data_IF_431549913358
#
_entry.id   IF_431549913358
#
_cell.length_a   1.000
_cell.length_b   1.000
_cell.length_c   1.000
_cell.angle_alpha   90.00
_cell.angle_beta   90.00
_cell.angle_gamma   90.00
#
_symmetry.space_group_name_H-M   'P 1'
#
loop_
_entity.id
_entity.type
_entity.pdbx_description
1 polymer ?
#
# COMPACT_ATOMS: atom_id res chain seq x y z
N UNK A 1 -22.85 13.68 21.80
CA UNK A 1 -22.34 12.73 20.20
C UNK A 1 -21.13 11.46 20.81
N UNK A 2 -21.54 10.11 19.84
CA UNK A 2 -21.20 8.99 20.01
C UNK A 2 -19.74 9.23 20.52
N UNK A 3 -19.01 8.88 22.01
CA UNK A 3 -17.42 8.62 21.49
C UNK A 3 -17.10 7.67 21.96
N UNK A 4 -17.96 6.74 20.76
CA UNK A 4 -17.52 4.94 20.96
C UNK A 4 -16.72 4.70 19.59
N UNK A 5 -15.68 4.31 19.59
CA UNK A 5 -14.77 3.74 18.75
C UNK A 5 -15.66 2.69 17.46
N UNK A 6 -15.41 3.77 16.07
CA UNK A 6 -15.94 3.21 15.13
C UNK A 6 -15.10 3.91 13.81
N UNK A 7 -14.94 2.91 12.45
CA UNK A 7 -14.91 2.56 11.45
C UNK A 7 -15.98 3.43 10.38
N UNK A 8 -15.77 3.78 9.13
CA UNK A 8 -16.55 3.63 8.14
C UNK A 8 -16.77 2.16 7.32
N UNK A 9 -18.15 2.00 7.34
CA UNK A 9 -18.00 0.79 6.13
C UNK A 9 -16.96 0.58 4.84
N UNK A 10 -16.56 1.98 4.74
CA UNK A 10 -16.05 2.08 3.34
C UNK A 10 -14.50 1.59 3.97
N UNK A 11 -14.13 1.93 5.19
CA UNK A 11 -13.03 1.48 5.23
C UNK A 11 -12.38 -0.21 5.17
N UNK A 12 -11.47 -0.36 4.90
CA UNK A 12 -11.15 -1.64 4.32
C UNK A 12 -9.85 -2.27 4.84
N UNK A 13 -10.37 -3.44 5.75
CA UNK A 13 -9.34 -4.53 6.56
C UNK A 13 -8.68 -5.50 5.90
N UNK A 14 -7.22 -5.53 6.10
CA UNK A 14 -6.38 -5.96 5.73
C UNK A 14 -6.56 -7.43 5.84
N UNK A 15 -6.62 -8.65 5.36
CA UNK A 15 -7.14 -9.68 5.46
C UNK A 15 -5.50 -11.02 5.39
N UNK A 16 -5.48 -11.85 6.72
CA UNK A 16 -4.62 -12.39 6.53
C UNK A 16 -4.10 -13.55 5.82
N UNK A 17 -5.38 -14.22 5.39
CA UNK A 17 -5.35 -15.35 4.88
C UNK A 17 -5.81 -15.42 3.30
N UNK A 18 -6.10 -14.30 2.46
CA UNK A 18 -6.46 -14.12 1.21
C UNK A 18 -5.50 -12.62 0.82
N UNK A 19 -4.78 -11.98 1.38
CA UNK A 19 -3.77 -10.63 1.11
C UNK A 19 -4.80 -9.02 0.73
N UNK A 20 -6.44 -9.61 0.63
CA UNK A 20 -7.46 -8.81 0.16
C UNK A 20 -7.49 -7.67 1.44
N UNK A 21 -8.14 -6.43 0.95
CA UNK A 21 -8.09 -5.09 1.44
C UNK A 21 -9.72 -5.49 0.95
N UNK A 22 -10.96 -5.78 2.52
CA UNK A 22 -12.44 -6.21 2.39
C UNK A 22 -13.03 -4.74 3.19
N UNK A 23 -13.78 -4.28 2.34
CA UNK A 23 -14.69 -3.01 3.30
C UNK A 23 -15.74 -3.65 4.27
N UNK A 24 -15.59 -3.02 5.48
CA UNK A 24 -15.89 -3.75 6.50
C UNK A 24 -17.16 -3.56 6.58
N UNK A 25 -17.91 -2.86 5.64
CA UNK A 25 -19.45 -3.48 5.21
C UNK A 25 -19.84 -4.96 4.97
N UNK A 26 -18.81 -5.41 4.26
CA UNK A 26 -19.29 -6.69 3.59
C UNK A 26 -18.40 -8.01 4.49
N UNK A 27 -17.94 -7.21 5.85
CA UNK A 27 -17.58 -8.56 6.73
C UNK A 27 -18.59 -8.61 7.84
N UNK A 28 -19.85 -7.93 7.89
CA UNK A 28 -20.69 -7.47 9.09
C UNK A 28 -21.27 -8.72 8.65
N UNK A 29 -21.36 -9.29 10.46
CA UNK A 29 -22.01 -10.64 10.84
C UNK A 29 -21.37 -12.09 10.39
N UNK A 30 -20.23 -11.41 10.07
CA UNK A 30 -18.98 -12.87 10.00
C UNK A 30 -18.41 -12.70 11.08
N UNK A 31 -18.25 -13.80 11.68
CA UNK A 31 -17.26 -14.48 12.90
C UNK A 31 -16.11 -14.98 12.68
N UNK A 32 -15.20 -14.91 12.86
CA UNK A 32 -13.79 -15.48 12.92
C UNK A 32 -12.89 -14.45 11.64
N UNK A 33 -12.93 -13.72 11.18
CA UNK A 33 -12.74 -12.93 10.31
C UNK A 33 -10.60 -12.85 10.18
N UNK A 34 -9.82 -13.38 9.50
CA UNK A 34 -8.71 -13.14 9.57
C UNK A 34 -7.80 -12.05 9.56
N UNK A 35 -7.47 -11.05 10.38
CA UNK A 35 -7.16 -9.92 10.17
C UNK A 35 -5.39 -9.54 10.77
N UNK A 36 -5.17 -8.40 9.91
CA UNK A 36 -3.57 -8.07 10.84
C UNK A 36 -4.07 -6.94 11.84
N UNK A 37 -3.40 -7.52 12.80
CA UNK A 37 -3.17 -6.59 13.76
C UNK A 37 -1.64 -6.27 14.03
N UNK A 38 -1.09 -5.50 15.57
CA UNK A 38 -0.29 -5.42 16.23
C UNK A 38 0.04 -6.15 17.29
N UNK A 39 1.10 -7.07 17.34
CA UNK A 39 1.81 -7.25 18.99
C UNK A 39 2.13 -5.86 19.62
N UNK A 40 2.68 -6.70 20.97
CA UNK A 40 3.34 -5.67 21.47
C UNK A 40 4.42 -5.18 21.28
N UNK A 41 5.41 -5.46 20.15
CA UNK A 41 6.69 -5.06 19.69
C UNK A 41 6.36 -4.18 18.32
N UNK A 42 5.25 -3.90 18.17
CA UNK A 42 4.91 -3.04 17.00
C UNK A 42 4.91 -4.20 15.62
N UNK A 43 4.96 -5.64 15.37
CA UNK A 43 4.98 -6.27 14.44
C UNK A 43 3.72 -6.75 14.00
N UNK A 44 3.49 -6.81 12.80
CA UNK A 44 2.20 -7.20 11.86
C UNK A 44 2.31 -9.05 12.36
N UNK A 45 0.92 -9.64 13.25
CA UNK A 45 0.82 -10.49 13.25
C UNK A 45 -0.96 -11.13 13.02
N UNK A 46 -1.16 -11.77 12.42
CA UNK A 46 -2.53 -12.51 12.32
C UNK A 46 -3.63 -12.64 13.75
N UNK A 47 -4.42 -12.38 13.78
CA UNK A 47 -5.39 -11.90 14.71
C UNK A 47 -7.10 -12.32 14.02
N UNK A 48 -8.13 -12.56 14.73
CA UNK A 48 -9.35 -12.67 14.48
C UNK A 48 -10.37 -11.75 15.11
N UNK A 49 -10.61 -10.97 13.70
CA UNK A 49 -11.93 -10.11 13.84
C UNK A 49 -13.38 -10.90 13.62
N UNK A 50 -14.22 -10.16 14.64
CA UNK A 50 -15.72 -10.31 14.80
C UNK A 50 -15.93 -8.45 14.33
N UNK A 51 -16.53 -8.19 13.12
CA UNK A 51 -17.04 -7.26 12.80
C UNK A 51 -18.02 -7.02 13.16
N UNK A 52 -18.46 -6.01 14.41
CA UNK A 52 -19.73 -5.95 15.09
C UNK A 52 -20.77 -4.80 13.92
N UNK A 53 -21.80 -5.01 14.28
CA UNK A 53 -23.28 -4.35 13.92
C UNK A 53 -22.97 -3.13 13.66
N UNK A 54 -23.46 -2.65 13.13
CA UNK A 54 -23.61 -1.16 12.71
C UNK A 54 -24.16 -0.29 14.08
N UNK A 55 -22.89 1.04 14.32
CA UNK A 55 -22.95 1.85 15.55
C UNK A 55 -24.41 3.15 15.03
N UNK A 56 -25.06 2.74 14.13
CA UNK A 56 -25.84 4.22 13.36
C UNK A 56 -25.37 5.14 12.74
N UNK A 57 -25.58 5.90 12.06
CA UNK A 57 -25.17 7.07 11.41
C UNK A 57 -24.67 7.74 12.49
N UNK A 58 -23.46 8.28 12.07
CA UNK A 58 -22.55 9.14 13.69
C UNK A 58 -21.48 10.15 12.30
N UNK A 59 -21.12 11.49 12.95
CA UNK A 59 -20.53 12.27 12.79
C UNK A 59 -19.10 11.62 12.73
N UNK A 60 -18.53 11.76 11.42
CA UNK A 60 -17.00 10.92 10.89
C UNK A 60 -15.98 11.91 10.33
N UNK A 61 -15.04 11.43 10.11
CA UNK A 61 -13.48 12.25 10.09
C UNK A 61 -13.20 11.58 8.61
N UNK A 62 -13.03 12.57 7.50
CA UNK A 62 -12.05 11.52 6.52
C UNK A 62 -10.46 11.96 6.78
N UNK A 63 -9.83 11.05 7.67
CA UNK A 63 -8.67 11.89 7.54
C UNK A 63 -7.53 10.85 6.59
N UNK A 64 -6.59 12.13 6.20
CA UNK A 64 -5.84 12.10 4.92
C UNK A 64 -4.48 11.99 5.39
N UNK A 65 -3.41 10.47 5.47
CA UNK A 65 -2.39 11.10 5.85
C UNK A 65 -1.01 11.56 4.11
N UNK A 66 0.09 11.31 4.53
CA UNK A 66 1.10 12.24 3.84
C UNK A 66 1.47 10.95 2.53
N UNK A 67 1.21 9.83 2.66
CA UNK A 67 1.28 8.99 1.87
C UNK A 67 0.01 8.57 0.65
N UNK A 68 -0.91 9.60 1.07
CA UNK A 68 -2.35 9.39 0.34
C UNK A 68 -3.12 7.87 0.65
N UNK A 69 -2.63 7.60 1.98
CA UNK A 69 -3.79 6.59 2.10
C UNK A 69 -5.00 7.70 3.66
N UNK A 70 -6.04 7.21 3.01
CA UNK A 70 -7.60 7.28 3.98
C UNK A 70 -7.98 6.76 4.30
N UNK A 71 -8.34 7.22 5.84
CA UNK A 71 -9.38 6.50 6.46
C UNK A 71 -10.38 7.45 7.51
N UNK A 72 -11.68 6.72 7.04
CA UNK A 72 -12.37 7.60 7.70
C UNK A 72 -13.18 6.46 8.97
N UNK A 73 -13.37 7.37 10.24
CA UNK A 73 -13.72 7.55 11.29
C UNK A 73 -13.84 8.16 12.17
N UNK A 74 -15.20 7.31 13.43
CA UNK A 74 -15.62 8.47 14.16
C UNK A 74 -14.96 9.50 14.81
N UNK A 75 -15.20 9.98 15.72
CA UNK A 75 -13.96 11.01 16.78
C UNK A 75 -13.79 10.36 17.62
N UNK A 76 -13.69 9.51 18.21
CA UNK A 76 -14.01 8.66 19.73
C UNK A 76 -12.77 7.51 18.81
N UNK A 77 -12.91 7.30 17.49
CA UNK A 77 -11.62 6.00 17.08
C UNK A 77 -10.04 6.22 17.59
N UNK A 78 -9.50 5.24 17.81
CA UNK A 78 -8.68 5.27 18.63
C UNK A 78 -7.68 5.20 17.52
N UNK A 79 -6.49 6.01 16.80
CA UNK A 79 -5.21 5.54 16.21
C UNK A 79 -4.11 5.62 16.74
N UNK A 80 -3.44 4.99 16.84
CA UNK A 80 -2.09 4.83 17.26
C UNK A 80 -0.86 6.05 16.94
N UNK A 81 -0.17 6.58 18.16
CA UNK A 81 0.84 7.25 17.29
C UNK A 81 2.02 7.20 18.40
N UNK A 82 3.19 7.95 19.01
CA UNK A 82 4.39 7.13 19.13
C UNK A 82 4.46 7.49 20.57
N UNK A 83 3.42 7.97 21.07
CA UNK A 83 3.09 8.74 22.49
C UNK A 83 2.01 7.94 22.68
N UNK A 84 1.78 6.85 22.41
CA UNK A 84 0.30 5.96 22.65
C UNK A 84 -0.91 6.20 21.90
N UNK A 85 -1.88 5.55 22.29
CA UNK A 85 -3.61 5.71 21.60
C UNK A 85 -4.11 7.00 21.96
N UNK A 86 -4.38 7.70 20.52
CA UNK A 86 -5.04 9.03 20.63
C UNK A 86 -6.26 9.27 19.70
N UNK A 87 -7.49 9.87 20.57
CA UNK A 87 -9.00 9.45 19.33
C UNK A 87 -8.74 10.53 18.34
N UNK A 88 -9.42 10.32 17.36
CA UNK A 88 -9.37 11.20 16.48
C UNK A 88 -9.44 12.76 16.31
N UNK A 89 -10.53 13.10 17.42
CA UNK A 89 -11.13 14.26 18.19
C UNK A 89 -9.79 15.20 18.72
N UNK A 90 -8.99 14.38 18.53
CA UNK A 90 -7.58 14.85 19.52
C UNK A 90 -6.59 15.13 18.91
N UNK A 91 -6.93 14.64 17.73
CA UNK A 91 -5.08 14.73 17.02
C UNK A 91 -5.20 16.14 15.73
N UNK A 92 -4.62 16.75 15.87
CA UNK A 92 -4.30 17.88 15.88
C UNK A 92 -3.51 17.43 13.79
N UNK A 93 -4.00 18.39 13.16
CA UNK A 93 -3.20 18.41 11.67
C UNK A 93 -2.31 18.58 11.83
N UNK A 94 -0.90 17.74 10.81
CA UNK A 94 0.47 17.38 11.37
C UNK A 94 0.73 16.53 12.33
N UNK A 95 -0.10 15.88 13.13
CA UNK A 95 0.12 15.05 14.12
C UNK A 95 0.80 13.35 13.52
N UNK A 96 1.40 12.57 13.85
CA UNK A 96 1.63 11.43 12.94
C UNK A 96 1.78 9.98 13.65
N UNK A 97 0.57 9.20 13.00
CA UNK A 97 -0.45 8.24 13.14
C UNK A 97 0.69 6.65 12.48
N UNK A 98 0.44 5.35 12.95
CA UNK A 98 1.20 4.39 12.56
C UNK A 98 0.18 4.11 11.39
N UNK A 99 1.23 3.28 10.51
CA UNK A 99 0.24 2.71 9.73
C UNK A 99 1.25 1.76 9.01
N UNK A 100 0.53 0.70 8.24
CA UNK A 100 2.16 -0.52 7.88
C UNK A 100 3.10 0.36 7.21
N UNK A 101 4.59 -0.51 7.56
CA UNK A 101 5.62 -0.32 6.63
C UNK A 101 5.71 -1.45 6.12
N UNK A 102 5.11 -2.64 5.91
CA UNK A 102 5.37 -3.53 4.66
C UNK A 102 4.23 -4.95 5.28
N UNK A 103 3.81 -5.31 4.38
CA UNK A 103 2.39 -6.35 4.41
C UNK A 103 3.15 -7.78 4.62
N UNK A 104 3.02 -8.36 5.50
CA UNK A 104 3.32 -10.13 5.59
C UNK A 104 2.72 -10.58 3.66
N UNK A 105 2.93 -11.91 3.34
CA UNK A 105 2.70 -12.57 2.59
C UNK A 105 1.21 -12.81 3.09
N UNK A 106 0.62 -13.01 2.41
CA UNK A 106 -1.08 -14.40 3.04
C UNK A 106 -0.57 -15.71 3.57
N UNK A 107 -1.02 -16.20 4.16
CA UNK A 107 -1.05 -17.68 5.11
C UNK A 107 -1.49 -18.30 3.73
N UNK A 108 -2.17 -18.04 2.81
CA UNK A 108 -2.40 -18.72 1.82
C UNK A 108 -1.86 -18.61 0.74
N UNK A 109 -1.05 -18.16 0.02
CA UNK A 109 -0.69 -17.60 -1.23
C UNK A 109 -1.11 -18.57 -2.51
N UNK A 110 -2.14 -17.55 -3.36
CA UNK A 110 -2.42 -18.63 -4.50
C UNK A 110 -0.58 -18.30 -5.55
N UNK A 111 -0.88 -19.42 -6.07
CA UNK A 111 -0.01 -19.38 -7.88
C UNK A 111 -0.54 -19.70 -8.83
N UNK A 112 -1.03 -18.67 -9.92
CA UNK A 112 -1.39 -18.90 -10.80
C UNK A 112 -0.11 -19.33 -12.15
N UNK A 113 -0.69 -19.76 -13.31
CA UNK A 113 0.41 -20.00 -14.52
C UNK A 113 0.47 -18.74 -14.72
N UNK A 114 2.02 -18.34 -15.32
CA UNK A 114 2.78 -17.15 -15.29
C UNK A 114 2.03 -16.05 -16.38
N UNK A 115 1.04 -17.26 -17.37
CA UNK A 115 0.66 -16.45 -18.84
C UNK A 115 -0.56 -15.24 -18.25
N UNK A 116 -1.63 -15.82 -17.14
CA UNK A 116 -2.45 -15.82 -16.46
C UNK A 116 -2.05 -14.16 -16.00
N UNK A 117 -0.83 -14.14 -14.92
CA UNK A 117 -0.58 -12.78 -14.22
C UNK A 117 -0.11 -12.51 -15.77
N UNK A 118 0.74 -12.08 -16.44
CA UNK A 118 0.88 -11.62 -17.58
C UNK A 118 0.05 -10.26 -17.93
N UNK A 119 -0.82 -11.77 -18.57
CA UNK A 119 -2.05 -11.11 -19.44
C UNK A 119 -3.03 -10.04 -19.34
N UNK A 120 -3.22 -10.64 -16.97
CA UNK A 120 -3.95 -9.54 -16.72
C UNK A 120 -3.31 -8.21 -16.50
N UNK A 121 -2.19 -8.41 -15.80
CA UNK A 121 -1.49 -7.03 -15.67
C UNK A 121 -1.19 -5.96 -16.98
N UNK A 122 -1.06 -6.69 -18.11
CA UNK A 122 -0.91 -6.16 -19.33
C UNK A 122 -2.85 -5.24 -19.80
N UNK A 123 -3.87 -5.96 -19.67
CA UNK A 123 -5.01 -6.03 -19.99
C UNK A 123 -5.46 -4.86 -19.11
N UNK A 124 -4.81 -4.21 -18.20
CA UNK A 124 -5.62 -3.97 -16.43
C UNK A 124 -5.04 -2.10 -17.28
N UNK A 125 -3.68 -2.29 -17.68
CA UNK A 125 -3.07 -1.60 -18.31
C UNK A 125 -3.59 -0.70 -19.29
N UNK A 126 -2.65 -1.03 -20.75
CA UNK A 126 -2.88 -1.00 -22.02
C UNK A 126 -4.53 -1.83 -22.83
N UNK A 127 -5.05 -2.55 -21.98
CA UNK A 127 -6.22 -3.37 -22.46
C UNK A 127 -7.29 -2.30 -22.56
N UNK A 128 -8.27 -3.14 -23.34
CA UNK A 128 -9.60 -2.60 -23.90
C UNK A 128 -10.44 -3.75 -23.65
N UNK A 129 -11.52 -4.12 -22.38
CA UNK A 129 -12.65 -4.90 -22.40
C UNK A 129 -13.89 -4.59 -22.63
N UNK A 130 -13.44 -3.83 -22.66
CA UNK A 130 -15.10 -3.63 -23.14
C UNK A 130 -16.31 -3.00 -23.91
N UNK A 131 -15.82 -4.31 -24.95
CA UNK A 131 -16.26 -4.57 -26.18
C UNK A 131 -15.77 -5.68 -26.93
N UNK A 132 -16.04 -6.26 -27.85
CA UNK A 132 -15.83 -7.16 -28.66
C UNK A 132 -15.46 -6.92 -29.89
N UNK A 133 -14.19 -7.18 -30.73
CA UNK A 133 -13.03 -8.03 -29.88
C UNK A 133 -12.59 -7.20 -28.56
N UNK A 134 -11.74 -7.94 -27.68
CA UNK A 134 -11.29 -7.57 -26.61
C UNK A 134 -9.96 -7.30 -27.21
N UNK A 135 -9.30 -5.99 -26.77
CA UNK A 135 -7.53 -6.17 -27.86
C UNK A 135 -7.05 -5.27 -26.56
N UNK A 136 -5.66 -5.66 -26.66
CA UNK A 136 -4.28 -4.44 -26.31
C UNK A 136 -3.29 -4.00 -27.17
N UNK A 137 -2.76 -2.59 -26.69
CA UNK A 137 -1.80 -2.30 -27.66
C UNK A 137 -0.49 -1.74 -27.25
N UNK A 138 0.04 -1.62 -27.94
CA UNK A 138 1.68 -1.15 -26.88
C UNK A 138 2.44 -0.67 -28.79
N UNK A 139 3.35 0.37 -28.08
CA UNK A 139 4.30 0.64 -29.16
C UNK A 139 5.92 -0.50 -29.02
N UNK A 140 5.72 -0.92 -27.97
CA UNK A 140 6.72 -1.79 -27.35
C UNK A 140 6.85 -3.45 -28.29
N UNK A 141 7.93 -3.59 -28.69
CA UNK A 141 7.75 -5.12 -29.18
C UNK A 141 7.54 -6.16 -28.45
N UNK A 142 8.33 -6.04 -27.15
CA UNK A 142 8.68 -6.95 -26.06
C UNK A 142 7.50 -6.98 -25.44
N UNK A 143 6.69 -6.15 -25.49
CA UNK A 143 5.19 -6.10 -24.63
C UNK A 143 3.98 -6.89 -25.62
N UNK A 144 3.98 -6.85 -27.04
CA UNK A 144 3.40 -7.25 -27.97
C UNK A 144 3.63 -8.74 -27.83
N UNK A 145 5.13 -9.20 -28.21
CA UNK A 145 5.19 -10.46 -27.57
C UNK A 145 4.72 -11.54 -26.55
N UNK A 146 5.21 -10.67 -25.57
CA UNK A 146 4.87 -11.34 -24.38
C UNK A 146 3.68 -11.75 -24.02
N UNK A 147 2.65 -10.93 -24.48
CA UNK A 147 1.32 -10.64 -24.44
C UNK A 147 0.39 -11.99 -25.26
N UNK A 148 1.16 -11.71 -26.81
CA UNK A 148 0.58 -13.07 -27.41
C UNK A 148 0.97 -14.15 -26.76
N UNK A 149 2.17 -14.36 -26.18
CA UNK A 149 2.74 -15.62 -25.59
C UNK A 149 1.79 -15.90 -24.24
N UNK A 150 1.59 -14.76 -23.57
CA UNK A 150 0.59 -15.34 -22.59
C UNK A 150 -1.05 -15.87 -23.10
N UNK A 151 -1.30 -15.36 -24.36
CA UNK A 151 -2.66 -15.85 -25.11
C UNK A 151 -2.36 -16.92 -25.50
N UNK A 152 -1.55 -17.64 -25.67
CA UNK A 152 -0.67 -18.93 -26.32
C UNK A 152 -1.06 -20.05 -25.54
N UNK A 153 -0.80 -19.32 -24.01
CA UNK A 153 -1.08 -19.92 -22.60
C UNK A 153 -2.32 -20.42 -22.33
N UNK A 154 -3.44 -19.64 -22.55
CA UNK A 154 -4.55 -19.78 -22.66
C UNK A 154 -5.31 -20.67 -24.40
N UNK A 155 -4.56 -21.21 -24.80
CA UNK A 155 -5.29 -21.74 -26.22
C UNK A 155 -5.62 -20.56 -27.14
N UNK A 156 -5.41 -19.56 -26.94
CA UNK A 156 -6.09 -17.90 -27.86
C UNK A 156 -5.19 -17.79 -28.76
N UNK A 157 -5.61 -17.79 -30.24
CA UNK A 157 -4.89 -16.97 -30.92
C UNK A 157 -5.69 -15.65 -31.41
N UNK A 158 -4.15 -15.12 -31.99
CA UNK A 158 -4.14 -13.65 -31.62
C UNK A 158 -4.13 -12.54 -33.04
N UNK A 159 -4.35 -11.43 -33.36
CA UNK A 159 -4.23 -11.00 -34.71
C UNK A 159 -4.01 -9.39 -34.03
N UNK A 160 -2.80 -9.04 -35.13
CA UNK A 160 -2.15 -7.80 -34.71
C UNK A 160 -2.59 -6.80 -35.91
N UNK A 161 -2.88 -5.57 -35.73
CA UNK A 161 -3.41 -4.66 -36.70
C UNK A 161 -2.62 -3.20 -36.21
N UNK A 162 -2.50 -2.43 -37.38
CA UNK A 162 -1.33 -1.26 -37.20
C UNK A 162 -2.00 -0.27 -37.31
N UNK A 163 -1.65 0.58 -35.63
CA UNK A 163 -2.68 1.95 -35.42
C UNK A 163 -2.12 3.27 -35.47
N UNK A 164 -2.25 4.31 -35.17
CA UNK A 164 -1.62 5.43 -34.97
C UNK A 164 -0.42 5.77 -34.37
N UNK A 165 1.17 5.16 -34.62
CA UNK A 165 2.19 5.08 -33.61
C UNK A 165 2.03 3.75 -32.52
N UNK A 166 0.82 2.89 -32.45
CA UNK A 166 0.91 1.79 -31.99
C UNK A 166 0.30 0.67 -32.30
N UNK A 167 0.39 -0.55 -32.09
CA UNK A 167 0.12 -1.98 -32.68
C UNK A 167 -0.93 -2.57 -31.94
N UNK A 168 -1.81 -2.88 -32.12
CA UNK A 168 -3.28 -3.99 -31.72
C UNK A 168 -2.50 -4.77 -31.36
N UNK A 169 -3.21 -5.92 -30.71
CA UNK A 169 -3.68 -7.07 -30.29
C UNK A 169 -4.87 -7.61 -30.27
N UNK A 170 -5.56 -7.85 -31.35
CA UNK A 170 -6.59 -8.46 -31.21
C UNK A 170 -7.27 -10.13 -30.90
N UNK A 171 -7.53 -10.06 -29.50
CA UNK A 171 -8.40 -11.57 -29.22
C UNK A 171 -9.81 -12.04 -29.86
N UNK A 172 -10.05 -12.50 -30.45
CA UNK A 172 -11.42 -12.78 -31.28
C UNK A 172 -11.89 -14.01 -29.91
N UNK A 173 -13.36 -13.34 -29.77
CA UNK A 173 -14.38 -13.70 -28.95
C UNK A 173 -14.63 -15.07 -29.13
N UNK A 174 -14.69 -15.55 -30.80
CA UNK A 174 -15.58 -17.15 -30.80
C UNK A 174 -14.27 -17.55 -31.75
N UNK A 175 -13.39 -18.75 -30.87
CA UNK A 175 -12.73 -19.18 -31.32
C UNK A 175 -12.83 -19.89 -32.75
N UNK A 176 -12.54 -19.72 -33.83
CA UNK A 176 -12.63 -20.09 -35.40
C UNK A 176 -12.63 -21.71 -35.10
N UNK A 177 -11.49 -22.19 -34.49
CA UNK A 177 -11.24 -23.69 -34.42
C UNK A 177 -12.30 -24.49 -33.35
N UNK A 178 -12.71 -24.16 -32.34
CA UNK A 178 -13.73 -24.42 -31.23
C UNK A 178 -15.10 -23.96 -31.60
N UNK A 179 -16.04 -25.60 -32.29
CA UNK A 179 -17.65 -25.63 -32.43
C UNK A 179 -18.43 -24.84 -31.68
N UNK A 180 -18.60 -23.88 -31.41
CA UNK A 180 -19.11 -23.24 -30.48
C UNK A 180 -19.12 -22.81 -28.77
N UNK A 181 -17.99 -22.71 -28.69
CA UNK A 181 -17.43 -22.69 -27.28
C UNK A 181 -17.00 -21.21 -27.42
N UNK A 182 -16.88 -20.62 -25.98
CA UNK A 182 -16.16 -19.17 -25.78
C UNK A 182 -14.69 -19.21 -25.25
N UNK A 183 -14.27 -18.21 -26.18
CA UNK A 183 -13.13 -17.70 -25.99
C UNK A 183 -12.48 -18.03 -24.42
N UNK A 184 -11.27 -18.92 -24.14
CA UNK A 184 -10.98 -18.80 -22.61
C UNK A 184 -10.61 -17.65 -21.76
N UNK A 185 -10.19 -17.12 -22.86
CA UNK A 185 -9.78 -15.81 -22.10
C UNK A 185 -10.56 -14.86 -21.48
N UNK A 186 -11.69 -15.01 -22.21
CA UNK A 186 -13.05 -14.07 -21.74
C UNK A 186 -13.82 -14.35 -20.86
N UNK A 187 -13.77 -16.23 -20.80
CA UNK A 187 -14.48 -16.53 -19.47
C UNK A 187 -13.51 -16.52 -17.84
N UNK A 188 -12.32 -16.78 -18.35
CA UNK A 188 -11.38 -16.21 -17.10
C UNK A 188 -11.96 -14.71 -16.80
N UNK A 189 -11.50 -13.81 -17.45
CA UNK A 189 -12.22 -12.60 -17.38
C UNK A 189 -12.96 -12.33 -16.97
N UNK A 190 -14.38 -12.83 -17.02
CA UNK A 190 -15.23 -12.83 -16.59
C UNK A 190 -15.76 -13.48 -15.04
N UNK A 191 -15.21 -14.09 -14.53
CA UNK A 191 -14.69 -15.05 -13.70
C UNK A 191 -14.11 -14.27 -12.63
N UNK A 192 -13.03 -13.70 -13.15
CA UNK A 192 -12.48 -12.34 -12.68
C UNK A 192 -13.01 -11.11 -11.87
N UNK A 193 -14.11 -10.76 -12.87
CA UNK A 193 -14.98 -10.04 -12.59
C UNK A 193 -14.30 -8.52 -13.38
N UNK A 194 -13.01 -8.41 -14.19
CA UNK A 194 -12.76 -7.08 -15.06
C UNK A 194 -13.70 -6.71 -16.20
N UNK A 195 -14.40 -7.66 -16.73
CA UNK A 195 -14.87 -7.50 -18.35
C UNK A 195 -15.76 -5.87 -17.66
N UNK A 196 -16.01 -4.88 -18.79
CA UNK A 196 -16.71 -4.14 -18.80
C UNK A 196 -16.68 -2.96 -18.42
N UNK A 197 -15.38 -2.68 -17.58
CA UNK A 197 -14.82 -1.68 -16.17
C UNK A 197 -14.08 -0.89 -17.83
N UNK A 198 -14.42 0.62 -17.38
CA UNK A 198 -13.90 1.82 -17.60
C UNK A 198 -12.76 2.01 -17.27
N UNK A 199 -11.45 3.00 -17.89
CA UNK A 199 -9.96 3.52 -17.15
C UNK A 199 -10.23 3.74 -15.99
N UNK A 200 -11.41 4.40 -14.94
CA UNK A 200 -11.61 4.68 -13.67
C UNK A 200 -12.22 4.28 -13.03
N UNK A 201 -13.21 3.19 -13.63
CA UNK A 201 -13.66 2.12 -12.43
C UNK A 201 -12.77 0.62 -12.63
N UNK A 202 -11.85 0.40 -13.09
CA UNK A 202 -10.47 -0.61 -13.01
C UNK A 202 -10.47 -0.83 -11.62
N UNK A 203 -9.74 -1.55 -10.89
CA UNK A 203 -9.41 -2.13 -9.83
C UNK A 203 -8.99 -3.79 -9.72
N UNK A 204 -7.54 -4.23 -8.82
CA UNK A 204 -7.73 -5.40 -9.02
C UNK A 204 -8.48 -6.43 -8.62
N UNK A 205 -8.70 -7.44 -8.85
CA UNK A 205 -9.23 -9.06 -8.57
C UNK A 205 -9.06 -9.52 -7.31
N UNK A 206 -9.71 -9.58 -6.23
CA UNK A 206 -9.22 -9.98 -4.57
C UNK A 206 -8.51 -10.87 -5.36
N UNK A 207 -8.22 -11.96 -5.95
CA UNK A 207 -7.43 -13.56 -6.26
C UNK A 207 -5.86 -12.35 -6.60
N UNK A 208 -5.44 -11.42 -7.18
CA UNK A 208 -4.50 -10.98 -7.27
C UNK A 208 -3.38 -10.17 -5.60
N UNK A 209 -4.61 -10.31 -5.23
CA UNK A 209 -4.13 -9.92 -3.59
C UNK A 209 -3.34 -11.14 -3.12
N UNK A 210 -3.77 -11.81 -3.24
CA UNK A 210 -3.94 -13.36 -2.53
C UNK A 210 -2.46 -14.11 -3.35
N UNK A 211 -1.86 -13.86 -4.44
CA UNK A 211 -0.29 -13.90 -5.23
C UNK A 211 0.60 -13.91 -4.38
N UNK A 212 1.43 -14.98 -4.69
CA UNK A 212 2.41 -15.32 -3.65
C UNK A 212 3.15 -13.93 -3.80
N UNK A 213 4.67 -13.79 -3.24
CA UNK A 213 5.20 -12.30 -3.44
C UNK A 213 6.07 -12.18 -4.72
N UNK A 214 6.46 -12.98 -5.29
CA UNK A 214 7.51 -13.24 -6.23
C UNK A 214 6.57 -13.20 -7.79
N UNK A 215 4.71 -13.82 -7.29
CA UNK A 215 3.82 -13.51 -8.62
C UNK A 215 3.49 -12.19 -8.54
N UNK A 216 3.59 -11.39 -7.58
CA UNK A 216 3.01 -10.10 -6.95
C UNK A 216 4.16 -8.88 -7.37
N UNK A 217 5.27 -9.18 -7.43
CA UNK A 217 6.34 -8.32 -8.28
C UNK A 217 6.25 -8.55 -9.53
N UNK A 218 5.93 -10.17 -9.96
CA UNK A 218 6.06 -10.05 -11.46
C UNK A 218 4.48 -9.27 -12.19
N UNK A 219 3.50 -9.77 -11.42
CA UNK A 219 2.31 -8.57 -11.80
C UNK A 219 2.85 -7.43 -11.64
N UNK A 220 3.24 -6.74 -10.78
CA UNK A 220 3.42 -5.20 -10.71
C UNK A 220 4.73 -5.08 -12.31
N UNK A 221 5.52 -5.82 -11.96
CA UNK A 221 6.77 -6.02 -13.39
C UNK A 221 5.81 -5.51 -14.46
N UNK A 222 4.91 -6.39 -15.33
CA UNK A 222 4.14 -5.83 -16.32
C UNK A 222 2.80 -4.76 -16.13
N UNK A 223 2.43 -4.56 -15.12
CA UNK A 223 1.60 -3.65 -14.90
C UNK A 223 2.45 -2.16 -15.24
N UNK A 224 3.70 -2.04 -14.69
CA UNK A 224 4.38 -0.95 -14.56
C UNK A 224 4.64 -1.07 -16.62
N UNK A 225 5.26 -1.88 -16.98
CA UNK A 225 5.33 -1.34 -18.57
C UNK A 225 4.38 -0.55 -19.42
N UNK A 226 3.01 -0.77 -18.95
CA UNK A 226 1.89 -0.32 -19.32
C UNK A 226 1.58 1.39 -19.23
N UNK A 227 1.40 1.33 -17.46
CA UNK A 227 1.17 3.14 -17.63
C UNK A 227 2.18 3.30 -16.43
N UNK A 228 3.65 2.80 -16.12
CA UNK A 228 4.49 3.22 -15.69
C UNK A 228 5.25 3.93 -16.01
N UNK A 229 6.24 4.79 -14.79
CA UNK A 229 7.42 5.40 -15.83
C UNK A 229 8.57 5.28 -14.47
N UNK A 230 9.77 5.23 -15.83
CA UNK A 230 10.81 5.18 -14.87
C UNK A 230 11.65 6.31 -15.68
N UNK A 231 11.82 7.38 -15.16
CA UNK A 231 13.18 8.58 -15.30
C UNK A 231 13.56 8.95 -14.68
N UNK A 232 14.77 9.27 -15.35
CA UNK A 232 15.68 9.83 -14.79
C UNK A 232 16.09 11.41 -15.08
N UNK A 233 16.23 12.52 -14.42
CA UNK A 233 16.44 14.11 -15.02
C UNK A 233 17.90 14.18 -15.38
N UNK A 234 18.00 15.59 -16.35
CA UNK A 234 19.59 16.09 -16.45
C UNK A 234 20.62 16.12 -15.36
N UNK A 235 19.21 16.77 -13.99
CA UNK A 235 20.08 16.92 -12.60
C UNK A 235 20.16 15.70 -11.62
N UNK A 236 19.92 14.23 -12.31
CA UNK A 236 20.21 12.92 -11.94
C UNK A 236 18.73 12.76 -10.71
N UNK A 237 17.67 13.75 -10.63
CA UNK A 237 16.37 13.37 -10.36
C UNK A 237 15.57 11.94 -10.44
N UNK A 238 15.69 10.80 -10.42
CA UNK A 238 14.99 9.42 -10.79
C UNK A 238 13.25 9.63 -10.23
N UNK A 239 12.70 9.41 -11.16
CA UNK A 239 11.13 9.70 -10.59
C UNK A 239 10.64 8.19 -11.37
N UNK A 240 9.61 7.14 -10.37
CA UNK A 240 9.35 5.84 -10.69
C UNK A 240 7.62 6.38 -10.13
N UNK A 241 6.77 6.44 -11.07
CA UNK A 241 5.32 6.12 -10.51
C UNK A 241 4.57 5.24 -11.63
N UNK A 242 3.53 5.10 -11.25
CA UNK A 242 2.28 4.71 -11.87
C UNK A 242 1.54 5.09 -12.42
N UNK A 243 0.64 5.84 -13.18
CA UNK A 243 -0.06 6.63 -13.46
C UNK A 243 -1.90 5.69 -13.57
N UNK A 244 -2.78 6.29 -13.15
CA UNK A 244 -4.01 6.13 -13.70
C UNK A 244 -5.24 6.99 -12.91
N UNK A 245 -6.13 6.94 -13.91
CA UNK A 245 -7.97 7.49 -13.28
C UNK A 245 -8.54 6.48 -12.58
N UNK A 246 -8.04 5.67 -12.08
CA UNK A 246 -9.22 5.30 -11.27
C UNK A 246 -8.43 5.04 -9.24
N UNK A 247 -8.92 6.16 -8.92
CA UNK A 247 -8.59 5.61 -7.33
C UNK A 247 -8.19 4.33 -6.63
N UNK A 248 -9.18 3.44 -6.90
CA UNK A 248 -9.10 2.27 -6.52
C UNK A 248 -7.91 1.54 -7.00
N UNK A 249 -7.65 1.23 -8.14
CA UNK A 249 -6.48 1.00 -9.07
C UNK A 249 -5.14 1.39 -8.15
N UNK A 250 -5.22 2.86 -7.40
CA UNK A 250 -4.01 3.45 -7.26
C UNK A 250 -3.96 2.75 -5.78
N UNK A 251 -5.00 2.89 -5.15
CA UNK A 251 -4.94 1.61 -3.63
C UNK A 251 -4.26 0.73 -3.62
N UNK A 252 -4.70 -0.54 -5.11
CA UNK A 252 -4.87 -1.67 -5.05
C UNK A 252 -3.10 -1.84 -5.45
N UNK A 253 -2.72 -1.11 -6.31
CA UNK A 253 -1.13 -1.07 -6.45
C UNK A 253 -0.48 -0.39 -4.98
N UNK A 254 -0.72 0.41 -4.60
CA UNK A 254 0.16 0.76 -2.98
C UNK A 254 0.07 -0.40 -1.88
N UNK A 255 -1.10 -1.42 -2.06
CA UNK A 255 -1.00 -2.43 -1.00
C UNK A 255 -0.29 -3.33 -1.77
N UNK A 256 0.19 -3.59 -2.85
CA UNK A 256 0.79 -4.92 -3.61
C UNK A 256 2.58 -4.34 -3.42
N UNK A 257 2.61 -2.69 -3.67
CA UNK A 257 4.14 -2.72 -3.17
C UNK A 257 4.13 -2.52 -1.72
N UNK A 258 3.41 -2.79 -0.95
CA UNK A 258 3.78 -2.57 0.33
C UNK A 258 4.07 -3.92 0.48
N UNK A 259 3.55 -5.02 -0.07
CA UNK A 259 3.83 -6.51 -0.13
C UNK A 259 5.64 -6.73 -0.18
N UNK A 260 6.10 -5.90 -1.31
CA UNK A 260 7.15 -5.94 -1.40
C UNK A 260 8.12 -4.89 -1.06
N UNK A 261 7.46 -4.57 0.82
CA UNK A 261 8.30 -4.06 1.57
C UNK A 261 8.82 -2.01 0.57
N UNK A 262 7.88 -1.95 0.03
CA UNK A 262 7.85 -0.38 -1.22
C UNK A 262 6.97 0.58 -0.53
N UNK A 263 7.01 1.34 0.38
CA UNK A 263 6.58 2.37 0.61
C UNK A 263 6.23 3.62 -0.57
N UNK A 264 5.07 3.13 -0.68
CA UNK A 264 4.25 4.33 -1.86
C UNK A 264 3.19 5.50 -1.32
N UNK A 265 3.51 6.42 -2.33
CA UNK A 265 2.72 7.64 -2.08
C UNK A 265 1.66 7.84 -3.22
N UNK A 266 0.63 7.99 -3.25
CA UNK A 266 -0.88 8.50 -4.02
C UNK A 266 -0.91 9.91 -4.05
N UNK A 267 -0.75 10.30 -5.37
CA UNK A 267 -1.04 12.03 -5.44
C UNK A 267 -2.08 12.69 -6.58
N UNK A 268 -2.89 13.09 -6.46
CA UNK A 268 -3.49 13.65 -7.64
C UNK A 268 -3.33 14.37 -8.62
N UNK A 269 -2.95 14.22 -9.67
CA UNK A 269 -2.48 15.00 -10.35
C UNK A 269 -3.16 16.06 -11.10
N UNK A 270 -3.24 17.35 -11.72
CA UNK A 270 -4.02 18.33 -11.88
C UNK A 270 -4.71 17.67 -13.10
N UNK A 271 -5.91 17.69 -13.24
CA UNK A 271 -7.35 17.20 -13.98
C UNK A 271 -6.85 18.11 -15.21
N UNK A 272 -6.78 17.04 -17.10
CA UNK A 272 -6.55 18.15 -17.64
C UNK A 272 -7.38 18.62 -18.01
N UNK A 273 -7.28 20.13 -19.39
CA UNK A 273 -8.84 20.37 -19.51
C UNK A 273 -9.29 19.49 -20.46
N UNK A 274 -8.93 18.40 -21.05
CA UNK A 274 -9.53 17.36 -21.20
C UNK A 274 -10.59 16.27 -20.98
N UNK A 275 -9.65 16.38 -19.67
CA UNK A 275 -9.82 14.78 -18.91
C UNK A 275 -11.05 15.41 -17.78
N UNK A 276 -12.72 14.25 -18.16
CA UNK A 276 -13.60 14.25 -17.18
C UNK A 276 -13.29 13.74 -15.84
N UNK A 277 -12.52 13.16 -15.61
CA UNK A 277 -11.63 12.28 -14.64
C UNK A 277 -10.58 12.96 -13.53
N UNK A 278 -10.42 13.01 -12.52
CA UNK A 278 -9.40 13.15 -11.72
C UNK A 278 -8.14 12.05 -11.61
N UNK A 279 -7.06 12.62 -12.60
CA UNK A 279 -5.94 11.55 -12.42
C UNK A 279 -5.10 11.27 -11.20
N UNK A 280 -4.48 10.19 -11.24
CA UNK A 280 -3.46 9.62 -9.48
C UNK A 280 -2.29 9.14 -9.82
N UNK A 281 -1.27 9.25 -9.39
CA UNK A 281 -0.01 8.55 -9.38
C UNK A 281 0.45 8.04 -8.16
N UNK A 282 0.94 6.87 -8.33
CA UNK A 282 1.45 5.92 -7.33
C UNK A 282 2.85 6.03 -7.58
N UNK A 283 3.12 7.10 -6.76
CA UNK A 283 5.09 7.46 -6.52
C UNK A 283 5.60 6.28 -5.57
N UNK A 284 6.90 5.98 -6.01
CA UNK A 284 7.64 5.53 -5.51
C UNK A 284 8.81 6.27 -5.22
N UNK A 285 9.02 6.58 -4.15
CA UNK A 285 9.99 7.60 -3.47
C UNK A 285 10.77 7.14 -2.58
N UNK A 286 11.80 7.61 -2.70
CA UNK A 286 13.54 7.64 -1.21
C UNK A 286 14.17 6.37 -1.57
N UNK A 287 15.28 6.70 -2.07
CA UNK A 287 16.49 5.36 -2.49
C UNK A 287 16.04 4.33 -1.78
N UNK A 288 15.87 4.02 -0.87
CA UNK A 288 15.84 2.28 -0.66
C UNK A 288 14.63 1.87 -1.18
N UNK A 289 13.38 2.30 -0.94
CA UNK A 289 12.07 2.22 -1.84
C UNK A 289 12.71 1.65 -3.50
N UNK A 290 13.01 3.15 -4.00
CA UNK A 290 13.02 2.50 -5.32
C UNK A 290 14.18 1.80 -5.81
N UNK A 291 15.48 1.54 -5.02
CA UNK A 291 16.13 0.71 -5.24
C UNK A 291 15.70 -0.97 -4.64
N UNK A 292 14.17 -1.29 -4.47
CA UNK A 292 13.89 -2.39 -4.16
C UNK A 292 12.93 -2.68 -4.68
N UNK A 293 12.52 -1.66 -5.47
CA UNK A 293 11.95 -1.64 -7.07
C UNK A 293 12.79 -1.89 -8.08
N UNK A 294 13.24 -1.38 -8.26
CA UNK A 294 14.45 -1.66 -9.53
C UNK A 294 15.06 -3.01 -9.55
N UNK A 295 15.85 -3.38 -8.41
CA UNK A 295 16.07 -4.66 -7.99
C UNK A 295 15.19 -5.88 -8.21
N UNK A 296 14.14 -6.07 -7.59
CA UNK A 296 13.36 -6.71 -7.25
C UNK A 296 11.58 -6.79 -8.30
N UNK A 297 11.21 -5.65 -9.28
CA UNK A 297 10.19 -5.22 -10.03
C UNK A 297 10.97 -5.12 -11.04
N UNK A 298 11.23 -4.25 -11.60
CA UNK A 298 11.69 -3.55 -12.70
C UNK A 298 10.79 -3.37 -13.46
N UNK A 299 11.03 -3.26 -14.75
CA UNK A 299 9.46 -3.04 -15.52
C UNK A 299 10.02 -4.02 -17.05
N UNK A 300 9.03 -4.48 -17.42
CA UNK A 300 9.37 -5.07 -18.51
C UNK A 300 9.24 -4.33 -20.10
N UNK A 301 9.60 -5.13 -21.02
CA UNK A 301 10.26 -4.42 -22.34
C UNK A 301 11.11 -3.24 -22.41
N UNK A 302 10.78 -2.26 -23.16
CA UNK A 302 11.92 -1.14 -23.58
C UNK A 302 12.27 -0.12 -22.52
N UNK A 303 11.09 -0.21 -21.50
CA UNK A 303 11.17 0.44 -20.53
C UNK A 303 11.82 0.10 -19.45
N UNK A 304 12.33 -0.69 -19.27
CA UNK A 304 12.88 -1.95 -18.67
C UNK A 304 14.35 -1.26 -18.73
N UNK A 305 14.82 -0.85 -19.84
CA UNK A 305 16.38 -0.47 -20.05
C UNK A 305 16.48 1.09 -19.21
N UNK A 306 15.41 1.93 -18.47
CA UNK A 306 15.56 2.95 -17.82
C UNK A 306 15.57 2.50 -16.23
N UNK A 307 15.75 1.44 -16.13
CA UNK A 307 15.66 0.71 -14.62
C UNK A 307 17.51 0.97 -14.35
N UNK A 308 18.15 0.05 -15.22
CA UNK A 308 19.60 0.46 -15.17
C UNK A 308 20.09 1.54 -15.05
N UNK A 309 19.99 2.70 -15.65
CA UNK A 309 19.95 3.62 -15.60
C UNK A 309 19.90 4.33 -14.29
N UNK A 310 18.64 4.34 -13.80
CA UNK A 310 18.24 4.41 -12.68
C UNK A 310 19.08 4.14 -11.51
N UNK A 311 19.17 2.82 -11.29
CA UNK A 311 20.14 2.36 -10.46
C UNK A 311 21.84 2.51 -10.64
N UNK A 312 22.18 2.86 -11.46
CA UNK A 312 23.70 3.46 -11.30
C UNK A 312 23.57 4.89 -10.66
N UNK A 313 22.40 5.81 -11.21
CA UNK A 313 22.39 6.72 -10.64
C UNK A 313 21.83 6.92 -8.92
N UNK A 314 21.15 6.09 -8.78
CA UNK A 314 21.17 6.16 -7.43
C UNK A 314 22.19 5.02 -6.32
N UNK A 315 22.93 4.63 -6.95
CA UNK A 315 23.83 3.85 -6.17
C UNK A 315 24.69 4.81 -5.35
N UNK A 316 25.16 5.95 -5.84
CA UNK A 316 26.15 6.97 -5.47
C UNK A 316 25.70 7.68 -4.41
N UNK A 317 24.11 7.59 -4.23
CA UNK A 317 23.18 8.47 -3.55
C UNK A 317 23.58 8.11 -1.93
N UNK A 318 23.37 9.28 -0.99
CA UNK A 318 23.32 8.30 0.38
C UNK A 318 21.72 9.10 0.36
N UNK A 319 20.89 8.01 0.85
CA UNK A 319 19.29 8.17 0.69
C UNK A 319 19.08 8.86 2.02
N UNK A 320 18.94 9.90 2.02
CA UNK A 320 17.75 10.16 3.19
C UNK A 320 16.68 9.82 3.81
N UNK A 321 16.78 9.37 5.39
CA UNK A 321 15.66 9.08 5.85
C UNK A 321 14.32 9.52 6.70
N UNK A 322 14.48 10.85 5.61
CA UNK A 322 13.05 11.68 6.45
C UNK A 322 11.48 11.30 6.23
N UNK A 323 11.40 9.61 5.48
CA UNK A 323 10.43 9.26 5.38
C UNK A 323 9.78 8.12 6.60
N UNK A 324 10.99 7.83 6.73
CA UNK A 324 10.39 5.95 7.76
C UNK A 324 11.72 6.27 9.01
N UNK A 325 11.22 7.76 9.40
CA UNK A 325 12.10 7.96 11.08
C UNK A 325 10.46 7.60 12.21
N UNK A 326 11.31 7.44 13.16
CA UNK A 326 10.44 7.54 15.14
C UNK A 326 9.94 8.87 14.90
N UNK A 327 9.00 9.42 15.41
CA UNK A 327 8.78 10.52 15.29
C UNK A 327 9.19 11.38 16.73
N UNK A 328 9.48 12.62 16.83
CA UNK A 328 10.22 13.45 17.72
C UNK A 328 10.03 12.60 19.15
N UNK A 329 8.31 12.96 19.31
CA UNK A 329 7.81 13.28 20.67
C UNK A 329 8.54 11.62 21.71
N UNK A 330 9.23 10.42 20.57
CA UNK A 330 10.50 9.49 21.47
C UNK A 330 11.09 10.45 22.19
N UNK A 331 11.62 11.30 21.95
CA UNK A 331 12.64 11.87 23.17
C UNK A 331 12.57 12.47 24.67
N UNK A 332 10.86 12.45 24.85
CA UNK A 332 10.57 12.66 26.50
C UNK A 332 11.21 11.34 26.85
N UNK A 333 10.19 9.95 25.98
CA UNK A 333 10.85 9.06 26.58
C UNK A 333 12.52 8.26 26.71
N UNK A 334 13.03 8.85 25.61
CA UNK A 334 14.61 8.39 25.52
C UNK A 334 15.25 9.37 26.89
N UNK A 335 15.02 10.53 27.06
CA UNK A 335 15.56 11.39 28.10
C UNK A 335 14.98 11.18 29.33
N UNK A 336 14.10 10.12 30.01
CA UNK A 336 13.85 9.87 30.76
C UNK A 336 14.58 9.03 31.30
N UNK A 337 14.50 7.68 30.06
CA UNK A 337 15.47 6.53 30.29
C UNK A 337 16.88 6.81 30.27
N UNK A 338 17.50 8.05 30.17
CA UNK A 338 18.93 8.39 30.04
C UNK A 338 19.01 8.53 31.72
N UNK A 339 18.08 9.24 31.97
CA UNK A 339 18.23 9.85 33.62
C UNK A 339 18.37 8.55 34.39
N UNK A 340 17.75 7.44 33.93
CA UNK A 340 17.29 6.19 34.48
C UNK A 340 18.43 5.29 34.94
N UNK A 341 19.29 5.24 33.29
CA UNK A 341 20.50 4.62 33.40
C UNK A 341 21.98 5.44 33.26
N UNK A 342 21.91 6.38 33.62
CA UNK A 342 22.93 7.45 34.26
C UNK A 342 23.46 7.65 32.75
N UNK A 343 23.06 7.56 31.49
CA UNK A 343 23.75 7.66 30.12
C UNK A 343 23.50 9.13 30.04
N UNK A 344 24.73 10.05 29.70
CA UNK A 344 24.94 11.37 29.65
C UNK A 344 24.70 11.61 28.25
N UNK A 345 24.00 13.19 28.16
CA UNK A 345 24.03 13.24 26.66
C UNK A 345 25.74 13.42 25.84
N UNK A 346 26.61 13.34 26.38
CA UNK A 346 28.36 13.00 25.79
C UNK A 346 28.21 12.03 25.06
N UNK A 347 27.58 11.12 26.63
CA UNK A 347 28.14 9.88 26.14
C UNK A 347 27.04 9.43 24.62
N UNK A 348 26.08 9.62 24.81
CA UNK A 348 24.62 9.30 23.27
C UNK A 348 25.16 9.88 22.11
N UNK A 349 26.49 10.87 22.45
CA UNK A 349 26.77 12.15 21.18
C UNK A 349 28.03 11.22 20.47
N UNK A 350 28.74 10.56 21.39
CA UNK A 350 29.77 9.94 20.98
C UNK A 350 29.41 8.37 20.11
N UNK A 351 28.13 7.76 20.89
CA UNK A 351 27.87 6.49 20.16
C UNK A 351 27.00 6.46 18.64
N UNK A 352 26.89 8.07 18.76
CA UNK A 352 26.00 8.17 17.29
C UNK A 352 26.84 8.85 16.48
N UNK A 353 28.69 8.81 16.77
CA UNK A 353 29.74 9.63 16.00
C UNK A 353 29.50 11.17 15.54
N UNK A 354 28.41 11.86 16.38
CA UNK A 354 28.42 12.86 16.81
C UNK A 354 29.35 13.87 17.82
N UNK A 355 30.13 15.20 17.49
CA UNK A 355 30.80 15.87 18.65
C UNK A 355 30.23 16.07 19.48
N UNK A 356 28.95 16.66 19.63
CA UNK A 356 27.15 17.40 20.23
C UNK A 356 26.19 16.88 19.98
N UNK A 357 24.94 17.04 20.72
CA UNK A 357 23.77 16.54 20.36
C UNK A 357 22.69 18.10 20.56
N UNK A 358 22.43 18.70 19.77
CA UNK A 358 22.10 20.14 19.50
C UNK A 358 20.62 20.10 20.50
N UNK A 359 19.96 21.43 21.01
CA UNK A 359 18.60 21.03 21.08
C UNK A 359 17.55 21.19 19.91
N UNK A 360 17.87 21.11 18.80
CA UNK A 360 17.38 20.83 17.46
C UNK A 360 16.87 19.25 17.42
N UNK A 361 18.35 18.64 17.76
CA UNK A 361 17.92 17.13 17.68
C UNK A 361 17.29 16.31 18.53
N UNK A 362 16.50 16.79 19.72
CA UNK A 362 15.68 16.34 20.34
C UNK A 362 14.53 16.99 19.84
N UNK A 363 14.18 17.69 18.75
CA UNK A 363 12.76 18.03 18.01
C UNK A 363 12.28 17.12 16.85
N UNK A 364 13.41 16.82 16.21
CA UNK A 364 13.59 16.12 15.22
C UNK A 364 13.73 14.33 15.49
N UNK A 365 12.59 13.65 13.79
CA UNK A 365 12.32 12.24 14.09
C UNK A 365 13.92 11.51 13.81
N UNK A 366 14.03 10.33 14.73
CA UNK A 366 14.62 9.50 14.84
C UNK A 366 14.92 8.05 13.60
N UNK A 367 16.29 8.06 12.33
CA UNK A 367 16.16 7.17 11.80
C UNK A 367 16.34 5.74 12.59
N UNK A 368 15.87 4.18 11.90
CA UNK A 368 16.01 3.19 12.41
C UNK A 368 17.31 3.05 12.42
N UNK A 369 18.31 3.20 12.19
CA UNK A 369 19.66 2.85 12.26
C UNK A 369 20.10 3.73 13.61
N UNK A 370 19.68 4.72 14.03
CA UNK A 370 20.10 5.71 15.26
C UNK A 370 19.15 5.17 16.60
N UNK A 371 17.98 4.63 15.86
CA UNK A 371 17.39 4.14 17.21
C UNK A 371 18.17 2.52 17.44
N UNK A 372 18.66 1.83 16.91
CA UNK A 372 18.89 0.62 17.60
C UNK A 372 20.39 0.81 18.16
N UNK A 373 20.81 2.30 17.74
CA UNK A 373 22.52 2.78 18.68
C UNK A 373 21.95 3.30 19.81
N UNK A 374 20.55 3.93 19.98
CA UNK A 374 19.67 4.66 21.29
C UNK A 374 19.91 3.69 21.75
N UNK A 375 18.86 2.50 21.17
CA UNK A 375 18.40 1.66 22.51
C UNK A 375 19.74 0.34 22.72
N UNK A 376 20.50 0.31 22.49
CA UNK A 376 21.58 -0.64 22.95
C UNK A 376 22.61 0.37 23.79
N UNK A 377 22.60 1.63 23.29
CA UNK A 377 23.35 2.58 24.70
C UNK A 377 22.47 2.79 25.91
N UNK A 378 21.06 2.27 25.60
CA UNK A 378 20.20 2.51 27.25
C UNK A 378 20.33 1.06 27.58
N UNK A 379 19.97 -0.06 27.24
CA UNK A 379 19.73 -1.44 27.34
C UNK A 379 17.81 -1.29 27.20
N UNK A 380 17.68 -0.58 26.25
CA UNK A 380 16.08 -0.21 26.46
C UNK A 380 15.43 -1.04 25.31
N UNK A 381 15.00 -2.09 25.77
CA UNK A 381 14.08 -3.40 24.43
C UNK A 381 12.86 -2.75 23.86
N UNK A 382 12.22 -1.66 24.26
CA UNK A 382 10.74 -0.79 23.89
C UNK A 382 11.57 0.10 22.28
N UNK A 383 13.03 0.51 22.44
CA UNK A 383 13.47 1.29 21.30
C UNK A 383 13.90 0.19 20.49
N UNK A 384 14.24 -0.88 20.83
CA UNK A 384 14.72 -1.63 19.88
C UNK A 384 13.76 -2.54 19.07
N UNK A 385 12.62 -2.54 20.12
CA UNK A 385 11.61 -3.08 18.86
C UNK A 385 10.69 -1.97 18.18
N UNK A 386 10.79 -0.40 18.58
CA UNK A 386 10.29 0.35 17.92
C UNK A 386 11.62 0.55 16.45
N UNK A 387 12.91 -0.35 16.62
CA UNK A 387 13.92 0.35 15.87
C UNK A 387 13.41 -0.54 14.47
N UNK A 388 12.50 -1.84 14.67
CA UNK A 388 12.85 -3.01 13.79
C UNK A 388 11.21 -3.27 13.81
N UNK A 389 10.66 -2.63 14.18
CA UNK A 389 9.14 -2.51 13.69
C UNK A 389 8.45 -2.72 12.32
N UNK A 390 7.27 -3.35 12.25
CA UNK A 390 6.63 -2.89 11.23
C UNK A 390 5.98 -1.66 10.76
N UNK A 391 6.04 -0.96 11.24
CA UNK A 391 5.09 0.69 11.44
C UNK A 391 6.02 1.77 11.30
N UNK A 392 5.18 2.05 10.06
CA UNK A 392 5.83 3.46 9.78
C UNK A 392 4.92 4.61 10.39
N UNK A 393 5.70 5.67 10.90
CA UNK A 393 4.95 6.84 11.25
C UNK A 393 4.33 7.62 10.46
N UNK A 394 3.16 8.44 10.16
CA UNK A 394 2.77 8.78 8.76
C UNK A 394 2.07 10.41 9.48
N UNK A 395 2.04 11.12 8.65
CA UNK A 395 1.48 12.55 9.40
C UNK A 395 0.40 12.53 8.62
N UNK A 396 -0.22 13.07 9.31
CA UNK A 396 -1.94 14.02 9.54
C UNK A 396 -1.69 15.17 8.59
N UNK A 397 -2.64 14.89 6.91
CA UNK A 397 -2.34 16.48 6.15
C UNK A 397 -3.62 17.05 5.93
N UNK A 398 -4.69 15.95 5.84
CA UNK A 398 -5.88 17.04 6.42
C UNK A 398 -6.92 15.68 7.07
N UNK A 399 -7.58 16.71 7.50
CA UNK A 399 -9.12 16.00 9.07
C UNK A 399 -10.73 16.81 8.27
N UNK A 400 -11.25 15.92 7.26
CA UNK A 400 -12.20 16.73 6.91
C UNK A 400 -13.19 16.21 7.33
N UNK A 401 -14.39 17.32 8.24
CA UNK A 401 -15.57 16.40 8.80
C UNK A 401 -16.62 15.60 7.39
N UNK A 402 -17.25 14.49 7.66
CA UNK A 402 -17.71 14.01 6.83
C UNK A 402 -19.46 13.15 7.36
N UNK A 403 -20.30 12.90 6.57
CA UNK A 403 -21.40 12.82 6.52
C UNK A 403 -20.87 11.41 6.50
N UNK A 404 -20.53 10.45 7.01
CA UNK A 404 -19.80 9.23 6.18
C UNK A 404 -21.11 8.21 6.43
N UNK A 405 -22.20 7.84 6.51
CA UNK A 405 -23.66 6.62 6.03
C UNK A 405 -23.25 5.87 7.88
N UNK A 406 -23.01 5.21 7.33
CA UNK A 406 -22.97 3.85 8.40
C UNK A 406 -21.56 3.64 9.38
N UNK A 407 -21.69 3.72 10.30
CA UNK A 407 -19.87 3.73 11.21
C UNK A 407 -20.55 1.80 11.74
N UNK A 408 -19.09 1.37 12.02
CA UNK A 408 -18.72 -0.17 12.81
C UNK A 408 -17.61 0.02 13.49
N UNK A 409 -18.27 -0.34 14.76
CA UNK A 409 -17.30 -1.29 15.45
C UNK A 409 -16.67 -2.46 14.95
N UNK A 410 -15.33 -2.59 15.49
CA UNK A 410 -14.41 -3.65 14.86
C UNK A 410 -14.03 -4.19 16.39
N UNK A 411 -13.87 -5.66 16.74
CA UNK A 411 -13.64 -6.26 17.62
C UNK A 411 -12.53 -7.18 17.13
N UNK A 412 -11.31 -7.29 17.63
CA UNK A 412 -10.15 -8.55 17.80
C UNK A 412 -9.81 -9.06 18.96
N UNK A 413 -10.23 -10.12 18.82
CA UNK A 413 -9.72 -11.21 20.10
C UNK A 413 -8.27 -11.28 19.90
N UNK A 414 -7.96 -10.74 21.13
CA UNK A 414 -6.42 -11.32 21.14
C UNK A 414 -5.15 -10.24 21.12
N UNK A 415 -5.96 -9.27 20.23
CA UNK A 415 -5.16 -7.99 20.03
C UNK A 415 -6.33 -6.33 20.26
N UNK A 416 -5.23 -5.56 20.23
CA UNK A 416 -6.03 -4.21 20.33
C UNK A 416 -5.76 -3.26 19.12
N UNK A 417 -5.86 -3.73 17.97
CA UNK A 417 -5.76 -3.24 16.77
C UNK A 417 -5.95 -3.92 15.77
N UNK A 418 -5.90 -3.35 14.59
CA UNK A 418 -6.75 -3.50 13.31
C UNK A 418 -6.18 -2.66 12.36
N UNK A 419 -5.39 -3.52 11.12
CA UNK A 419 -5.18 -2.82 10.01
C UNK A 419 -5.72 -2.38 9.14
N UNK A 420 -6.40 -1.32 8.94
CA UNK A 420 -7.46 -0.91 8.11
C UNK A 420 -6.87 0.21 7.29
N UNK A 421 -6.90 0.08 5.32
CA UNK A 421 -6.53 1.17 4.43
C UNK A 421 -4.98 1.31 4.87
N UNK A 422 -4.56 0.51 5.21
CA UNK A 422 -3.15 0.74 5.90
C UNK A 422 -2.69 1.52 7.56
N UNK A 423 -3.63 1.72 7.49
CA UNK A 423 -3.58 2.63 9.13
C UNK A 423 -3.84 1.64 10.33
N UNK A 424 -3.14 1.81 11.25
CA UNK A 424 -3.69 1.07 12.63
C UNK A 424 -4.39 1.93 13.11
N UNK A 425 -5.61 1.12 13.21
CA UNK A 425 -6.75 1.48 13.98
C UNK A 425 -6.78 0.88 15.57
N UNK A 426 -7.17 1.32 16.87
CA UNK A 426 -7.36 0.46 17.80
C UNK A 426 -8.75 -0.02 17.83
N UNK A 427 -8.82 -1.18 17.84
CA UNK A 427 -10.09 -2.48 18.35
C UNK A 427 -9.95 -2.93 19.52
N UNK A 428 -11.10 -2.74 20.18
CA UNK A 428 -11.39 -3.06 21.82
C UNK A 428 -11.41 -4.71 21.42
N UNK A 429 -10.44 -5.23 22.40
CA UNK A 429 -10.46 -7.02 22.44
C UNK A 429 -11.94 -7.09 23.28
N UNK A 430 -12.32 -8.40 22.89
CA UNK A 430 -13.78 -8.38 23.83
C UNK A 430 -13.75 -8.78 25.41
N UNK A 431 -12.34 -8.36 26.12
CA UNK A 431 -12.71 -8.37 27.59
C UNK A 431 -11.80 -6.87 28.10
N UNK A 432 -11.67 -6.29 26.94
CA UNK A 432 -11.65 -4.90 27.54
C UNK A 432 -12.93 -3.99 27.90
N UNK A 433 -13.34 -3.82 28.88
CA UNK A 433 -14.11 -3.40 29.91
C UNK A 433 -13.07 -2.08 30.63
N UNK A 434 -11.83 -2.41 31.09
CA UNK A 434 -10.77 -1.84 31.35
C UNK A 434 -10.59 -0.39 30.78
N UNK A 435 -11.27 1.06 31.07
CA UNK A 435 -11.66 1.76 30.14
C UNK A 435 -10.20 2.02 29.74
N UNK A 436 -10.08 2.81 28.87
CA UNK A 436 -9.48 3.91 27.85
C UNK A 436 -8.98 5.12 28.20
N UNK A 437 -8.39 4.88 29.84
CA UNK A 437 -7.60 5.95 30.37
C UNK A 437 -6.51 6.74 30.16
#
# INVERSE_FOLDING_TARGET
MSDRPALSGEARISRVDTGNQVAIRDLVGRADVPVWALDERLRLVGAVARVVSSCGPARASRIRLASGHVVTAAAGQPLLTIVGWRRVAELPMGATVATSRSLPEPRGPASWPEHEVVMLAHLLGDGCVTRDPIYYCSRDEANLEVVEKAARGFGVGTRRTPGRGVTYVHFPMLDRQARGHTNPLYDWLRRLGVMGHRAWEKQLPAEVHQLSGEQCKMFLRHLWATDGSVTTSSSGRTRIYYATTSRRLAEDIQVLLARSGIGARIRATTASKLGKHQGWTVDVSGRDNMMIFLLSIGVHGGRGLRCEQAIANLAHRVGNPNVDVIPAGIWEYIQQRMSQTGVSVADLAKRLNRVQLTSTYFKTGVSRPRMTIVAAALGERRLADLATSDVRWERIVAIDPVDDGELFKVVVAGADSVLANLVIAGAPGPLSSAGWS
#
